data_IF_488051278515
#
_entry.id   IF_488051278515
#
_cell.length_a   1.000
_cell.length_b   1.000
_cell.length_c   1.000
_cell.angle_alpha   90.00
_cell.angle_beta   90.00
_cell.angle_gamma   90.00
#
_symmetry.space_group_name_H-M   'P 1'
#
loop_
_entity.id
_entity.type
_entity.pdbx_description
1 polymer ?
#
# COMPACT_ATOMS: atom_id res chain seq x y z
N UNK A 1 21.71 -32.93 -25.26
CA UNK A 1 21.91 -31.78 -26.52
C UNK A 1 21.02 -31.77 -27.53
N UNK A 2 20.98 -30.41 -27.10
CA UNK A 2 19.84 -29.90 -27.98
C UNK A 2 18.09 -29.24 -27.81
N UNK A 3 18.46 -29.30 -26.19
CA UNK A 3 17.25 -28.71 -25.50
C UNK A 3 17.84 -27.29 -25.72
N UNK A 4 17.04 -26.14 -25.53
CA UNK A 4 17.45 -24.47 -25.30
C UNK A 4 17.92 -24.29 -24.26
N UNK A 5 19.07 -23.19 -24.44
CA UNK A 5 19.38 -23.37 -22.76
C UNK A 5 18.38 -22.89 -21.63
N UNK A 6 17.43 -21.97 -22.19
CA UNK A 6 16.54 -21.12 -21.42
C UNK A 6 15.55 -21.85 -21.13
N UNK A 7 15.26 -23.42 -21.48
CA UNK A 7 14.50 -24.48 -21.25
C UNK A 7 15.39 -25.02 -20.41
N UNK A 8 16.53 -25.64 -20.91
CA UNK A 8 17.39 -26.38 -20.21
C UNK A 8 17.31 -26.15 -18.67
N UNK A 9 17.43 -24.97 -18.18
CA UNK A 9 18.43 -23.89 -17.15
C UNK A 9 16.36 -23.26 -16.40
N UNK A 10 15.84 -23.51 -17.08
CA UNK A 10 13.98 -23.02 -16.92
C UNK A 10 14.57 -21.51 -16.64
N UNK A 11 15.68 -20.84 -17.53
CA UNK A 11 15.61 -19.45 -17.59
C UNK A 11 14.62 -18.21 -18.21
N UNK A 12 13.18 -19.23 -18.56
CA UNK A 12 12.40 -18.12 -19.40
C UNK A 12 11.05 -18.45 -18.10
N UNK A 13 10.90 -17.37 -17.85
CA UNK A 13 9.95 -17.00 -16.57
C UNK A 13 9.15 -15.58 -17.37
N UNK A 14 7.63 -15.44 -17.46
CA UNK A 14 6.62 -14.41 -17.68
C UNK A 14 6.77 -13.19 -16.21
N UNK A 15 6.68 -12.48 -16.32
CA UNK A 15 6.62 -11.24 -15.44
C UNK A 15 5.28 -10.22 -15.98
N UNK A 16 4.68 -10.26 -14.68
CA UNK A 16 3.37 -9.16 -15.22
C UNK A 16 3.84 -8.19 -14.22
N UNK A 17 3.69 -6.97 -14.96
CA UNK A 17 3.93 -5.65 -14.31
C UNK A 17 2.55 -4.97 -14.03
N UNK A 18 1.79 -5.11 -12.88
CA UNK A 18 0.66 -4.60 -12.86
C UNK A 18 0.10 -3.76 -12.29
N UNK A 19 -0.47 -2.77 -12.91
CA UNK A 19 -0.75 -0.94 -12.13
C UNK A 19 -1.70 -1.22 -11.45
N UNK A 20 -1.54 -1.13 -10.45
CA UNK A 20 -2.96 -1.30 -9.31
C UNK A 20 -3.16 -0.06 -9.08
N UNK A 21 -4.54 0.29 -8.67
CA UNK A 21 -5.64 1.32 -8.54
C UNK A 21 -4.91 1.13 -6.49
N UNK A 22 -5.35 2.20 -5.66
CA UNK A 22 -5.04 2.89 -4.60
C UNK A 22 -6.00 1.49 -3.39
N UNK A 23 -7.20 1.45 -4.34
CA UNK A 23 -7.90 0.86 -3.43
C UNK A 23 -7.66 -0.81 -3.40
N UNK A 24 -6.63 -1.42 -4.12
CA UNK A 24 -6.65 -2.87 -4.14
C UNK A 24 -5.07 -3.09 -3.64
N UNK A 25 -4.91 -3.01 -1.73
CA UNK A 25 -3.78 -3.12 -1.53
C UNK A 25 -3.29 -4.44 -1.04
N UNK A 26 -4.47 -4.98 -1.10
CA UNK A 26 -4.37 -6.67 -1.14
C UNK A 26 -3.48 -7.33 -2.22
N UNK A 27 -3.85 -6.76 -2.91
CA UNK A 27 -2.80 -7.29 -4.28
C UNK A 27 -1.35 -7.00 -4.65
N UNK A 28 -0.96 -6.03 -3.50
CA UNK A 28 0.92 -5.67 -3.38
C UNK A 28 1.28 -6.82 -2.99
N UNK A 29 0.84 -8.33 -3.27
CA UNK A 29 1.39 -9.15 -2.66
C UNK A 29 0.91 -10.22 -3.33
N UNK A 30 2.26 -11.24 -3.82
CA UNK A 30 1.39 -12.70 -4.30
C UNK A 30 0.55 -13.43 -3.46
N UNK A 31 0.39 -13.73 -2.69
CA UNK A 31 -0.43 -14.20 -1.77
C UNK A 31 -1.75 -13.11 -2.43
N UNK A 32 -2.37 -12.18 -2.25
CA UNK A 32 -3.52 -11.11 -2.71
C UNK A 32 -3.27 -11.35 -4.34
N UNK A 33 -2.68 -11.52 -5.25
CA UNK A 33 -2.79 -11.95 -6.40
C UNK A 33 -3.18 -12.75 -6.86
N UNK A 34 -2.85 -13.83 -6.03
CA UNK A 34 -3.04 -15.42 -6.06
C UNK A 34 -4.44 -16.00 -5.82
N UNK A 35 -5.11 -15.19 -4.88
CA UNK A 35 -6.56 -15.40 -4.27
C UNK A 35 -7.40 -14.36 -5.47
N UNK A 36 -7.47 -13.69 -5.70
CA UNK A 36 -7.63 -13.37 -6.84
C UNK A 36 -7.86 -13.82 -8.30
N UNK A 37 -6.51 -14.72 -8.46
CA UNK A 37 -6.54 -16.03 -9.51
C UNK A 37 -7.34 -16.35 -9.62
N UNK A 38 -7.00 -16.93 -7.94
CA UNK A 38 -7.83 -18.51 -7.57
C UNK A 38 -9.60 -18.14 -7.58
N UNK A 39 -10.14 -16.96 -7.87
CA UNK A 39 -11.18 -16.58 -7.83
C UNK A 39 -11.84 -16.69 -9.14
N UNK A 40 -11.32 -15.98 -10.42
CA UNK A 40 -11.47 -16.27 -11.45
C UNK A 40 -10.49 -17.36 -12.35
N UNK A 41 -10.24 -18.61 -11.59
CA UNK A 41 -10.03 -19.60 -12.28
C UNK A 41 -11.48 -20.61 -12.79
N UNK A 42 -11.33 -21.55 -13.44
CA UNK A 42 -12.16 -22.87 -13.72
C UNK A 42 -11.19 -24.04 -13.39
N UNK A 43 -11.96 -24.94 -12.50
CA UNK A 43 -13.45 -24.12 -11.63
C UNK A 43 -12.65 -23.44 -10.16
N UNK A 44 -13.07 -22.54 -9.73
CA UNK A 44 -12.46 -21.68 -8.53
C UNK A 44 -11.98 -22.58 -7.59
N UNK A 45 -10.56 -21.63 -7.22
CA UNK A 45 -9.65 -22.27 -6.30
C UNK A 45 -9.66 -21.14 -5.10
N UNK A 46 -9.73 -21.85 -4.40
CA UNK A 46 -8.77 -21.58 -3.01
C UNK A 46 -7.48 -21.28 -2.65
N UNK A 47 -6.22 -20.01 -2.85
CA UNK A 47 -5.10 -20.11 -2.49
C UNK A 47 -4.43 -20.85 -1.44
N UNK A 48 -3.69 -22.05 -1.87
CA UNK A 48 -2.66 -22.46 -0.59
C UNK A 48 -1.14 -21.56 -0.19
N UNK A 49 -2.21 -21.05 1.38
CA UNK A 49 -1.07 -20.38 1.81
C UNK A 49 0.25 -21.24 2.00
N UNK A 50 1.45 -20.65 1.71
CA UNK A 50 2.99 -20.93 2.04
C UNK A 50 3.11 -21.35 3.38
N UNK A 51 2.98 -23.46 3.73
CA UNK A 51 3.20 -23.70 4.88
C UNK A 51 4.74 -23.07 5.46
N UNK A 52 4.85 -23.11 6.97
CA UNK A 52 5.89 -23.39 7.30
C UNK A 52 6.16 -23.21 8.72
N UNK A 53 7.00 -24.42 9.15
CA UNK A 53 6.99 -24.75 10.69
C UNK A 53 8.28 -24.03 11.41
N UNK A 54 7.77 -23.39 12.51
CA UNK A 54 9.08 -23.22 13.48
C UNK A 54 9.89 -24.54 14.21
N UNK A 55 10.81 -24.96 13.61
CA UNK A 55 11.21 -26.18 13.70
C UNK A 55 11.90 -26.34 15.45
N UNK A 56 10.92 -27.47 16.64
CA UNK A 56 11.51 -27.32 17.77
C UNK A 56 12.20 -27.41 18.14
N UNK A 57 13.56 -27.91 17.11
CA UNK A 57 15.00 -28.09 17.34
C UNK A 57 15.53 -27.04 17.30
N UNK A 58 14.98 -25.61 16.69
CA UNK A 58 15.88 -24.68 16.18
C UNK A 58 15.41 -23.52 17.07
N UNK A 59 14.48 -23.88 17.83
CA UNK A 59 13.78 -22.99 18.93
C UNK A 59 14.56 -22.88 20.41
N UNK A 60 15.36 -21.94 20.45
CA UNK A 60 16.49 -21.94 21.29
C UNK A 60 15.61 -21.96 22.93
N UNK A 61 16.04 -22.17 24.16
CA UNK A 61 15.67 -22.14 25.68
C UNK A 61 15.54 -20.73 26.13
N UNK A 62 16.33 -19.75 25.71
CA UNK A 62 16.14 -18.60 25.98
C UNK A 62 14.94 -17.75 25.10
N UNK A 63 14.37 -17.06 26.15
CA UNK A 63 13.10 -16.09 25.76
C UNK A 63 13.41 -14.56 24.85
N UNK A 64 12.61 -14.35 24.33
CA UNK A 64 12.94 -13.20 23.66
C UNK A 64 12.84 -11.74 24.32
N UNK A 65 11.67 -12.23 26.01
CA UNK A 65 11.12 -11.23 26.72
C UNK A 65 12.60 -11.03 27.75
N UNK A 66 13.53 -12.08 27.59
CA UNK A 66 14.72 -11.75 28.30
C UNK A 66 15.87 -11.06 27.64
N UNK A 67 15.69 -10.33 26.55
CA UNK A 67 16.59 -9.66 25.93
C UNK A 67 16.16 -8.23 25.16
N UNK A 68 14.73 -8.52 24.35
CA UNK A 68 13.75 -7.27 24.02
C UNK A 68 12.62 -7.18 24.77
N UNK A 69 12.46 -5.89 24.49
CA UNK A 69 11.10 -5.17 25.20
C UNK A 69 10.92 -4.28 24.03
N UNK A 70 9.55 -4.38 24.05
CA UNK A 70 8.76 -3.45 22.68
C UNK A 70 7.78 -2.37 23.67
N UNK A 71 8.14 -1.21 23.63
CA UNK A 71 6.59 0.00 23.88
C UNK A 71 6.45 0.51 22.55
N UNK A 72 4.98 0.86 23.04
CA UNK A 72 4.34 2.03 21.74
C UNK A 72 4.14 3.03 22.74
N UNK A 73 4.82 4.64 22.49
CA UNK A 73 4.22 5.37 22.88
C UNK A 73 2.62 5.71 22.10
N UNK A 74 3.16 5.72 21.10
CA UNK A 74 2.06 6.65 20.04
C UNK A 74 0.76 5.50 19.24
N UNK A 75 0.01 5.17 20.37
CA UNK A 75 -0.91 4.23 19.34
C UNK A 75 -1.44 4.14 18.41
N UNK A 76 -2.00 5.47 18.44
CA UNK A 76 -2.87 6.43 17.58
C UNK A 76 -1.98 5.98 15.69
N UNK A 77 -0.38 6.49 15.75
CA UNK A 77 0.39 5.97 14.88
C UNK A 77 0.80 4.83 14.60
N UNK A 78 1.13 3.63 15.95
CA UNK A 78 1.28 2.19 15.69
C UNK A 78 0.81 1.58 16.28
N UNK A 79 -0.47 1.02 16.01
CA UNK A 79 -1.48 0.31 16.50
C UNK A 79 -1.19 -1.20 17.18
N UNK A 80 -0.12 -1.89 16.28
CA UNK A 80 0.56 -2.89 16.75
C UNK A 80 1.89 -3.31 15.93
N UNK A 81 2.70 -3.40 16.99
CA UNK A 81 4.34 -3.97 16.70
C UNK A 81 4.56 -4.83 17.38
N UNK A 82 4.97 -6.22 16.35
CA UNK A 82 5.34 -7.29 16.72
C UNK A 82 6.91 -7.87 16.33
N UNK A 83 7.43 -8.59 17.09
CA UNK A 83 9.12 -8.40 17.24
C UNK A 83 9.36 -10.04 17.07
N UNK A 84 10.43 -10.74 16.70
CA UNK A 84 10.94 -11.79 16.60
C UNK A 84 12.57 -11.74 16.83
N UNK A 85 13.33 -12.52 17.53
CA UNK A 85 14.63 -12.34 17.54
C UNK A 85 15.05 -13.80 17.32
N UNK A 86 16.33 -13.75 16.32
CA UNK A 86 16.95 -14.77 16.38
C UNK A 86 18.62 -14.48 16.58
N UNK A 87 18.81 -15.75 17.04
CA UNK A 87 20.70 -15.81 17.74
C UNK A 87 21.70 -16.56 16.14
N UNK A 88 22.68 -16.23 16.57
CA UNK A 88 23.94 -16.94 15.62
C UNK A 88 23.70 -17.07 13.71
N UNK A 89 23.14 -16.04 13.80
CA UNK A 89 23.09 -15.40 12.19
C UNK A 89 24.34 -15.58 11.78
N UNK A 90 24.17 -16.30 9.90
CA UNK A 90 25.18 -16.25 9.48
C UNK A 90 24.98 -15.70 8.37
N UNK A 91 24.98 -14.34 8.02
CA UNK A 91 25.27 -13.50 6.29
C UNK A 91 26.15 -13.72 5.90
N UNK A 92 25.23 -14.21 4.42
CA UNK A 92 25.90 -14.91 3.48
C UNK A 92 24.56 -14.80 1.96
N UNK A 93 25.61 -14.41 1.27
CA UNK A 93 24.55 -14.84 -0.08
C UNK A 93 23.15 -15.44 -0.36
N UNK A 94 22.22 -14.92 -0.93
CA UNK A 94 20.57 -15.21 -0.53
C UNK A 94 21.25 -17.00 -1.45
N UNK A 95 19.71 -18.10 -1.30
CA UNK A 95 19.98 -18.89 -2.34
C UNK A 95 19.23 -18.52 -3.73
N UNK A 96 20.09 -19.65 -4.70
CA UNK A 96 20.03 -18.62 -6.09
C UNK A 96 18.12 -18.66 -6.07
N UNK A 97 17.37 -19.49 -6.00
CA UNK A 97 16.08 -19.17 -5.84
C UNK A 97 15.33 -18.24 -5.79
N UNK A 98 15.92 -17.42 -4.33
CA UNK A 98 15.57 -15.98 -3.34
C UNK A 98 15.96 -15.07 -4.39
N UNK A 99 17.34 -15.25 -5.07
CA UNK A 99 18.13 -13.73 -5.65
C UNK A 99 17.52 -14.07 -6.80
N UNK A 100 17.10 -14.93 -7.51
CA UNK A 100 16.43 -15.00 -8.99
C UNK A 100 15.04 -14.20 -8.84
N UNK A 101 14.34 -14.25 -7.84
CA UNK A 101 12.61 -14.03 -7.41
C UNK A 101 12.67 -12.72 -7.32
N UNK A 102 13.76 -11.90 -6.68
CA UNK A 102 13.67 -10.51 -6.12
C UNK A 102 14.23 -9.74 -7.60
N UNK A 103 15.19 -10.58 -7.94
CA UNK A 103 15.73 -9.56 -9.18
C UNK A 103 14.59 -9.66 -10.34
N UNK A 104 13.93 -10.49 -10.61
CA UNK A 104 13.59 -10.88 -11.52
C UNK A 104 12.52 -9.65 -11.32
N UNK A 105 11.34 -9.15 -10.57
CA UNK A 105 10.05 -7.90 -10.13
C UNK A 105 11.58 -6.59 -9.59
N UNK A 106 12.67 -6.49 -9.88
CA UNK A 106 13.48 -5.30 -9.76
C UNK A 106 14.34 -5.33 -8.77
N UNK A 107 14.08 -6.13 -7.67
CA UNK A 107 14.62 -5.62 -6.21
C UNK A 107 16.18 -6.23 -6.39
N UNK A 108 17.11 -5.79 -5.88
CA UNK A 108 18.67 -5.79 -6.08
C UNK A 108 18.77 -6.74 -4.54
N UNK A 109 19.20 -7.97 -4.84
CA UNK A 109 19.59 -8.78 -3.93
C UNK A 109 21.03 -8.24 -2.94
N UNK A 110 21.17 -8.17 -1.51
CA UNK A 110 21.72 -8.03 -0.47
C UNK A 110 22.24 -8.86 -0.29
N UNK A 111 21.32 -9.81 1.07
CA UNK A 111 22.45 -10.61 1.56
C UNK A 111 21.05 -11.64 2.11
N UNK A 112 21.11 -12.72 2.45
CA UNK A 112 20.12 -13.54 3.11
C UNK A 112 19.22 -13.35 3.87
N UNK A 113 19.30 -12.37 4.65
CA UNK A 113 18.37 -11.58 5.91
C UNK A 113 17.42 -10.61 5.02
N UNK A 114 17.85 -9.28 4.71
CA UNK A 114 17.41 -8.60 3.87
C UNK A 114 16.63 -8.86 2.67
N UNK A 115 17.24 -10.10 2.36
CA UNK A 115 16.22 -10.87 0.77
C UNK A 115 14.78 -11.86 1.42
N UNK A 116 15.43 -12.18 2.37
CA UNK A 116 13.96 -12.86 3.41
C UNK A 116 12.81 -11.85 3.66
N UNK A 117 13.60 -10.66 3.85
CA UNK A 117 12.29 -9.33 4.33
C UNK A 117 11.87 -8.92 3.30
N UNK A 118 12.61 -8.88 2.52
CA UNK A 118 11.82 -8.14 1.29
C UNK A 118 11.07 -9.38 0.25
N UNK A 119 11.59 -10.57 0.37
CA UNK A 119 11.01 -12.21 -0.40
C UNK A 119 9.37 -11.67 0.59
N UNK A 120 9.54 -11.68 2.06
CA UNK A 120 8.10 -12.09 2.71
C UNK A 120 7.16 -10.92 2.43
N UNK A 121 8.02 -9.73 2.20
CA UNK A 121 6.72 -8.67 2.27
C UNK A 121 6.35 -8.96 0.91
N UNK A 122 6.97 -9.00 -0.05
CA UNK A 122 6.54 -9.06 -2.00
C UNK A 122 5.30 -11.22 -1.53
N UNK A 123 5.94 -11.54 -0.44
CA UNK A 123 4.86 -13.04 -0.83
C UNK A 123 3.52 -12.83 -0.03
N UNK A 124 3.70 -11.75 1.35
CA UNK A 124 2.68 -11.38 1.91
C UNK A 124 1.62 -9.77 1.94
N UNK A 125 2.53 -8.81 1.42
CA UNK A 125 2.21 -7.56 1.61
C UNK A 125 2.45 -7.02 2.83
N UNK A 126 3.13 -7.79 3.67
CA UNK A 126 3.30 -7.22 5.01
C UNK A 126 4.92 -6.69 4.90
N UNK A 127 5.03 -4.94 5.06
CA UNK A 127 6.72 -4.73 5.01
C UNK A 127 7.26 -5.27 6.12
N UNK A 128 8.55 -5.81 6.53
CA UNK A 128 9.51 -5.89 7.41
C UNK A 128 10.58 -5.75 7.76
N UNK A 129 11.63 -5.35 8.50
CA UNK A 129 12.57 -4.55 9.16
C UNK A 129 13.50 -5.49 9.73
N UNK A 130 14.62 -5.72 9.75
CA UNK A 130 16.18 -6.69 10.19
C UNK A 130 16.87 -5.36 10.63
N UNK A 131 16.33 -5.51 12.34
CA UNK A 131 17.79 -4.96 12.69
C UNK A 131 18.96 -5.56 13.73
N UNK A 132 20.09 -5.25 13.47
CA UNK A 132 21.49 -5.86 13.89
C UNK A 132 20.95 -5.28 15.54
N UNK A 133 21.04 -6.80 16.00
CA UNK A 133 20.25 -6.09 17.63
C UNK A 133 21.52 -6.10 18.65
N UNK A 134 22.35 -6.18 18.22
CA UNK A 134 24.37 -5.64 18.41
C UNK A 134 23.97 -4.10 19.18
N UNK A 135 23.24 -3.68 17.67
CA UNK A 135 23.09 -1.86 17.52
C UNK A 135 22.01 -1.85 18.38
N UNK A 136 20.74 -2.01 18.39
CA UNK A 136 19.68 -1.66 19.32
C UNK A 136 20.23 -1.76 20.48
N UNK A 137 20.13 -0.09 21.36
CA UNK A 137 20.80 -0.02 22.73
C UNK A 137 19.53 -0.37 23.56
N UNK A 138 20.49 -0.84 24.92
CA UNK A 138 19.53 -1.25 26.18
C UNK A 138 18.26 -2.75 25.79
N UNK A 139 18.43 -3.37 24.63
CA UNK A 139 17.42 -4.34 23.42
C UNK A 139 16.37 -3.90 23.89
N UNK A 140 16.12 -2.43 23.80
CA UNK A 140 14.65 -1.58 24.18
C UNK A 140 14.15 -1.26 22.82
N UNK A 141 13.23 -1.56 21.86
CA UNK A 141 12.17 -0.27 21.21
C UNK A 141 11.15 0.59 21.55
N UNK A 142 11.43 1.30 21.26
CA UNK A 142 10.71 2.38 21.47
C UNK A 142 9.86 2.97 20.21
N UNK A 143 8.75 3.04 20.10
CA UNK A 143 7.63 3.54 19.23
C UNK A 143 7.07 4.59 19.34
N UNK A 144 7.91 5.80 18.61
CA UNK A 144 6.89 7.12 19.23
C UNK A 144 7.31 7.93 18.55
N UNK A 145 6.66 9.37 17.95
CA UNK A 145 6.81 10.79 17.35
C UNK A 145 8.24 11.46 17.73
N UNK A 146 9.00 11.95 16.47
CA UNK A 146 10.24 12.48 16.44
C UNK A 146 9.87 13.37 17.40
N UNK A 147 9.20 14.32 17.75
CA UNK A 147 8.94 15.59 18.84
C UNK A 147 10.37 16.65 19.24
N UNK A 148 10.89 16.36 19.36
CA UNK A 148 12.36 16.76 19.58
C UNK A 148 13.32 16.78 19.21
N UNK A 149 14.20 15.03 18.11
CA UNK A 149 14.45 14.89 17.28
C UNK A 149 14.16 16.02 16.20
N UNK A 150 15.75 16.38 15.57
CA UNK A 150 15.81 17.08 14.29
C UNK A 150 15.82 16.85 13.29
N UNK A 151 16.53 15.82 12.74
CA UNK A 151 17.40 14.95 11.91
C UNK A 151 17.53 13.53 12.37
N UNK A 152 17.85 12.61 11.26
CA UNK A 152 17.88 11.51 11.20
C UNK A 152 19.00 10.92 10.02
N UNK A 153 19.81 10.36 9.93
CA UNK A 153 20.65 9.74 8.97
C UNK A 153 19.78 8.54 8.42
N UNK A 154 19.56 7.62 7.40
CA UNK A 154 18.69 6.88 6.83
C UNK A 154 19.81 5.81 6.00
N UNK A 155 19.49 5.00 6.09
CA UNK A 155 20.60 3.84 5.31
C UNK A 155 20.91 4.18 3.92
N UNK A 156 20.56 5.40 3.23
CA UNK A 156 21.38 5.80 1.99
C UNK A 156 22.01 7.00 2.33
N UNK A 157 22.67 6.79 3.51
CA UNK A 157 23.62 8.13 4.50
C UNK A 157 23.39 9.68 4.11
N UNK A 158 22.03 9.81 3.57
CA UNK A 158 21.11 11.20 3.64
C UNK A 158 20.67 11.85 4.59
N UNK A 159 20.97 12.72 5.37
CA UNK A 159 20.18 13.46 6.68
C UNK A 159 18.59 14.15 6.01
N UNK A 160 17.51 13.66 6.87
CA UNK A 160 16.25 14.31 6.53
C UNK A 160 16.07 14.37 7.65
N UNK A 161 15.53 16.12 7.57
CA UNK A 161 14.78 17.06 8.99
C UNK A 161 13.51 16.18 9.04
N UNK A 162 13.59 15.99 10.31
CA UNK A 162 12.51 15.34 10.90
C UNK A 162 11.27 16.67 11.24
N UNK A 163 10.19 16.07 10.90
CA UNK A 163 9.03 17.13 11.74
C UNK A 163 8.43 16.31 12.89
N UNK A 164 7.84 17.45 14.03
CA UNK A 164 7.38 16.42 15.35
C UNK A 164 6.30 15.57 15.23
N UNK A 165 5.80 15.60 13.88
CA UNK A 165 4.46 14.15 14.01
C UNK A 165 5.00 13.40 13.48
N UNK A 166 6.41 13.13 13.11
CA UNK A 166 6.67 11.93 12.09
C UNK A 166 6.82 10.63 12.90
N UNK A 167 6.60 9.44 12.70
CA UNK A 167 6.67 8.01 13.48
C UNK A 167 8.32 7.93 13.27
N UNK A 168 9.13 7.67 14.62
CA UNK A 168 9.96 7.10 14.70
C UNK A 168 9.72 5.24 15.57
N UNK A 169 11.07 4.44 15.02
CA UNK A 169 11.42 3.68 16.06
C UNK A 169 12.55 4.26 16.63
N UNK A 170 12.51 4.10 18.11
CA UNK A 170 13.88 4.04 18.63
C UNK A 170 14.55 3.14 19.36
N UNK A 171 15.87 2.99 19.64
CA UNK A 171 16.17 2.41 20.78
C UNK A 171 15.84 2.89 22.11
N UNK A 172 16.75 1.96 23.04
CA UNK A 172 16.49 2.76 24.45
C UNK A 172 17.20 3.89 24.61
N UNK A 173 17.96 4.44 23.41
CA UNK A 173 18.71 6.04 23.67
C UNK A 173 18.31 6.93 22.73
N UNK A 174 18.07 6.07 21.53
CA UNK A 174 17.75 6.89 20.13
C UNK A 174 17.27 6.77 19.10
N UNK A 175 16.81 7.83 17.74
CA UNK A 175 16.08 7.22 16.84
C UNK A 175 16.75 6.11 15.65
N UNK A 176 16.65 4.78 15.38
CA UNK A 176 17.00 3.35 14.67
C UNK A 176 16.10 3.51 13.64
N UNK A 177 15.11 4.17 13.22
CA UNK A 177 14.23 4.12 11.61
C UNK A 177 13.33 4.87 11.86
N UNK A 178 12.81 5.65 10.46
CA UNK A 178 11.95 6.27 10.40
C UNK A 178 10.64 5.27 9.52
N UNK A 179 9.77 4.90 11.02
CA UNK A 179 8.94 4.14 10.69
C UNK A 179 8.07 3.83 9.53
N UNK A 180 7.92 2.64 9.23
CA UNK A 180 7.81 2.39 8.07
C UNK A 180 7.78 2.95 6.68
N UNK A 181 9.04 3.84 6.64
CA UNK A 181 9.55 4.29 5.14
C UNK A 181 10.91 3.68 5.24
N UNK A 182 12.24 4.07 6.28
CA UNK A 182 13.44 3.64 6.22
C UNK A 182 14.14 3.55 7.27
N UNK A 183 14.76 2.19 7.50
CA UNK A 183 15.86 2.16 8.48
C UNK A 183 16.82 3.50 8.61
N UNK A 184 17.45 3.43 9.72
CA UNK A 184 18.33 4.20 9.77
C UNK A 184 20.06 2.96 9.39
N UNK A 185 21.51 4.04 9.09
CA UNK A 185 22.43 3.52 9.27
C UNK A 185 23.02 3.01 10.15
N UNK A 186 22.37 3.33 11.68
CA UNK A 186 22.95 3.14 12.76
C UNK A 186 22.41 1.67 13.61
N UNK A 187 21.57 0.92 12.72
CA UNK A 187 21.19 -0.03 13.11
C UNK A 187 21.22 -1.29 11.85
N UNK A 188 21.64 -1.23 11.05
CA UNK A 188 21.99 -1.92 9.65
C UNK A 188 22.50 -3.20 9.90
N UNK A 189 21.79 -4.47 8.64
CA UNK A 189 22.47 -5.34 8.96
C UNK A 189 23.70 -5.76 8.35
N UNK A 190 25.00 -6.12 8.99
CA UNK A 190 26.10 -6.13 8.17
C UNK A 190 27.05 -7.89 8.13
N UNK A 191 27.88 -7.74 7.57
CA UNK A 191 28.41 -8.82 7.26
C UNK A 191 28.76 -9.53 8.70
N UNK A 192 28.92 -8.69 9.69
CA UNK A 192 29.13 -9.10 11.41
C UNK A 192 27.72 -9.53 12.07
N UNK A 193 26.89 -9.35 11.29
CA UNK A 193 25.85 -9.24 12.39
C UNK A 193 25.64 -10.95 12.74
N UNK A 194 25.04 -11.19 14.00
CA UNK A 194 25.28 -12.24 14.24
C UNK A 194 23.63 -12.60 15.50
N UNK A 195 23.06 -11.53 15.57
CA UNK A 195 21.60 -11.43 16.38
C UNK A 195 20.92 -10.63 15.67
N UNK A 196 19.70 -10.95 15.14
CA UNK A 196 18.82 -10.14 14.33
C UNK A 196 17.56 -9.72 15.19
N UNK A 197 17.19 -8.52 15.17
CA UNK A 197 15.74 -8.58 15.64
C UNK A 197 14.76 -8.59 14.03
N UNK A 198 13.53 -8.93 14.18
CA UNK A 198 12.83 -8.70 12.70
C UNK A 198 11.58 -8.03 13.63
N UNK A 199 11.52 -6.76 12.61
CA UNK A 199 9.96 -6.29 12.88
C UNK A 199 9.15 -6.91 12.21
N UNK A 200 7.53 -6.17 12.52
CA UNK A 200 6.42 -6.41 11.74
C UNK A 200 5.53 -5.95 12.25
N UNK A 201 5.12 -4.87 11.84
CA UNK A 201 4.47 -3.21 12.36
C UNK A 201 3.17 -3.08 11.48
N UNK A 202 2.03 -2.67 11.84
CA UNK A 202 1.07 -1.94 11.55
C UNK A 202 1.12 -0.57 11.92
N UNK A 203 1.77 0.71 10.77
CA UNK A 203 1.42 2.13 10.71
C UNK A 203 0.31 2.60 10.18
N UNK A 204 0.11 3.78 11.17
CA UNK A 204 -0.91 4.67 10.44
C UNK A 204 -0.79 4.95 8.77
N UNK A 205 -1.68 4.74 8.05
CA UNK A 205 -1.16 4.77 6.42
C UNK A 205 -1.00 6.77 5.85
N UNK A 206 -1.98 7.76 6.61
CA UNK A 206 -1.62 8.83 6.31
C UNK A 206 -0.25 9.60 7.10
N UNK A 207 0.25 8.54 8.51
CA UNK A 207 1.15 9.36 8.60
C UNK A 207 2.23 8.69 7.81
N UNK A 208 2.35 7.36 7.08
CA UNK A 208 3.55 7.10 6.36
C UNK A 208 3.81 8.07 5.16
N UNK A 209 1.88 8.07 4.66
CA UNK A 209 2.22 9.21 3.27
C UNK A 209 2.83 10.12 3.50
N UNK A 210 2.74 11.02 4.58
CA UNK A 210 2.86 12.46 5.07
C UNK A 210 4.31 12.34 4.73
N UNK A 211 4.63 11.22 5.39
CA UNK A 211 6.42 11.08 6.23
C UNK A 211 7.19 10.91 4.89
N UNK A 212 6.99 10.25 3.87
CA UNK A 212 7.45 9.96 2.78
C UNK A 212 7.78 10.68 1.82
N UNK A 213 6.07 11.44 1.49
CA UNK A 213 5.90 12.73 0.71
C UNK A 213 6.89 13.94 1.09
N UNK A 214 7.77 14.32 2.46
CA UNK A 214 7.95 15.16 2.90
C UNK A 214 9.44 15.24 3.08
N UNK A 215 10.02 13.87 3.09
CA UNK A 215 11.00 13.15 3.37
C UNK A 215 12.00 13.19 1.60
N UNK A 216 10.74 13.03 0.81
CA UNK A 216 10.98 12.48 -0.82
C UNK A 216 11.47 11.12 -0.83
N UNK A 217 11.12 10.37 0.45
CA UNK A 217 11.62 8.88 0.07
C UNK A 217 10.32 8.40 -0.06
N UNK A 218 10.32 7.55 -1.50
CA UNK A 218 9.58 6.02 -1.98
C UNK A 218 10.35 4.92 -1.90
N UNK A 219 9.89 4.12 -1.01
CA UNK A 219 9.96 2.51 -1.32
C UNK A 219 9.23 1.87 -1.13
N UNK A 220 9.22 0.73 -1.51
CA UNK A 220 8.38 -0.54 -1.89
C UNK A 220 7.38 -0.97 -0.71
N UNK A 221 8.48 -0.85 0.58
CA UNK A 221 7.60 -0.42 2.38
C UNK A 221 6.89 0.38 2.81
N UNK A 222 7.18 1.68 2.09
CA UNK A 222 6.57 3.05 2.05
C UNK A 222 5.06 2.64 1.32
N UNK A 223 5.00 2.54 -0.18
CA UNK A 223 4.09 1.99 -0.91
C UNK A 223 3.13 1.48 -0.32
N UNK A 224 3.31 0.63 0.62
CA UNK A 224 2.38 -1.06 1.15
C UNK A 224 1.72 -0.10 2.06
N UNK A 225 2.36 0.55 3.17
CA UNK A 225 2.13 0.95 3.99
C UNK A 225 1.14 2.46 3.97
N UNK A 226 1.04 3.04 2.96
CA UNK A 226 0.57 3.85 2.62
C UNK A 226 -1.07 3.97 2.31
N UNK A 227 -0.84 2.95 1.36
CA UNK A 227 -2.80 2.28 1.17
C UNK A 227 -3.02 1.55 2.25
N UNK A 228 -2.46 0.90 3.18
CA UNK A 228 -3.19 0.00 4.58
C UNK A 228 -2.63 -1.35 4.01
N UNK A 229 -2.20 -2.01 4.99
CA UNK A 229 -1.95 -3.14 4.85
C UNK A 229 -2.92 -4.28 6.20
N UNK A 230 -2.72 -5.40 5.35
CA UNK A 230 -3.38 -6.02 7.19
C UNK A 230 -2.94 -6.33 8.03
N UNK A 231 -3.69 -5.53 9.19
CA UNK A 231 -3.57 -5.36 10.75
C UNK A 231 -3.36 -6.61 11.10
N UNK A 232 -3.99 -7.77 10.96
CA UNK A 232 -3.89 -8.93 11.56
C UNK A 232 -2.81 -9.99 10.85
N UNK A 233 -1.99 -9.52 9.58
CA UNK A 233 -0.96 -10.13 9.22
C UNK A 233 0.49 -10.14 9.73
N UNK A 234 0.52 -9.09 10.72
CA UNK A 234 1.85 -8.87 11.50
C UNK A 234 2.78 -10.15 11.72
N UNK A 235 1.55 -11.16 12.67
CA UNK A 235 2.39 -12.07 13.02
C UNK A 235 2.84 -13.24 12.54
N UNK A 236 2.06 -13.17 11.36
CA UNK A 236 1.78 -14.38 10.58
C UNK A 236 3.47 -14.38 9.44
N UNK A 237 3.40 -13.04 9.15
CA UNK A 237 4.12 -12.31 8.01
C UNK A 237 6.00 -12.56 9.13
N UNK A 238 5.95 -12.22 10.35
CA UNK A 238 7.21 -12.23 11.29
C UNK A 238 7.64 -13.89 11.36
N UNK A 239 6.61 -14.54 11.59
CA UNK A 239 6.64 -16.35 11.87
C UNK A 239 7.14 -16.76 10.46
N UNK A 240 6.54 -16.15 9.27
CA UNK A 240 7.18 -16.69 8.00
C UNK A 240 8.76 -16.32 7.73
N UNK A 241 9.34 -15.15 8.05
CA UNK A 241 10.79 -14.50 7.96
C UNK A 241 11.26 -14.95 9.11
N UNK A 242 11.24 -15.36 9.90
CA UNK A 242 11.69 -16.30 11.11
C UNK A 242 12.05 -17.72 10.38
N UNK A 243 10.87 -18.30 10.38
CA UNK A 243 11.10 -19.61 9.57
C UNK A 243 11.96 -19.64 8.58
N UNK A 244 11.96 -18.87 7.77
CA UNK A 244 12.91 -19.16 6.56
C UNK A 244 14.52 -18.12 7.11
N UNK A 245 14.53 -17.51 8.06
CA UNK A 245 15.88 -17.09 8.59
C UNK A 245 16.72 -18.14 9.37
N UNK A 246 15.80 -18.70 10.30
CA UNK A 246 16.33 -19.72 10.76
C UNK A 246 16.95 -20.83 9.82
N UNK A 247 16.24 -21.40 8.96
CA UNK A 247 16.44 -22.21 7.86
C UNK A 247 17.59 -21.64 7.01
N UNK A 248 17.72 -20.27 6.07
CA UNK A 248 18.16 -20.27 5.41
C UNK A 248 19.85 -19.08 5.63
N UNK A 249 19.91 -18.88 7.01
CA UNK A 249 20.53 -17.93 7.75
C UNK A 249 21.25 -18.98 8.73
N UNK A 250 21.14 -20.44 9.19
CA UNK A 250 21.20 -21.22 9.96
C UNK A 250 21.29 -21.01 11.49
N UNK A 251 20.47 -19.93 11.73
CA UNK A 251 20.08 -19.12 12.73
C UNK A 251 18.92 -19.89 13.86
N UNK A 252 19.47 -19.62 15.41
CA UNK A 252 18.44 -19.86 16.36
C UNK A 252 17.56 -19.34 16.80
N UNK A 253 16.22 -19.43 17.17
CA UNK A 253 15.03 -19.03 17.44
C UNK A 253 15.05 -18.81 18.39
N UNK A 254 14.63 -17.15 19.21
CA UNK A 254 14.28 -17.26 20.45
C UNK A 254 13.06 -17.75 20.98
N UNK A 255 12.99 -18.54 22.21
CA UNK A 255 11.58 -18.66 22.43
C UNK A 255 10.61 -17.65 22.98
N UNK A 256 9.64 -17.79 22.01
CA UNK A 256 8.28 -16.98 21.60
C UNK A 256 8.58 -15.95 20.88
N UNK A 257 7.66 -14.80 20.75
CA UNK A 257 8.06 -13.34 20.15
C UNK A 257 6.90 -12.38 20.63
N UNK A 258 7.61 -10.76 20.30
CA UNK A 258 6.65 -9.66 21.12
C UNK A 258 6.02 -9.26 20.38
N UNK A 259 4.21 -9.26 20.67
CA UNK A 259 3.39 -8.90 20.12
C UNK A 259 2.81 -7.47 21.13
N UNK A 260 3.42 -6.14 20.95
CA UNK A 260 2.27 -5.43 21.31
C UNK A 260 1.00 -4.40 20.51
N UNK A 261 0.04 -5.00 20.96
CA UNK A 261 -1.01 -4.53 20.38
C UNK A 261 -2.62 -3.87 20.97
N UNK A 262 -1.77 -2.55 21.24
CA UNK A 262 -2.85 -1.94 22.22
C UNK A 262 -4.39 -1.24 21.16
N UNK A 263 -4.04 -0.87 20.21
CA UNK A 263 -5.34 -0.76 19.50
C UNK A 263 -5.65 -1.95 18.27
N UNK A 264 -6.32 -2.99 19.17
CA UNK A 264 -6.75 -3.81 18.54
C UNK A 264 -7.64 -4.12 17.33
N UNK A 265 -7.66 -4.40 16.20
CA UNK A 265 -8.75 -4.12 14.96
C UNK A 265 -9.82 -5.23 15.35
N UNK A 266 -10.51 -4.10 15.09
CA UNK A 266 -12.41 -5.15 15.34
C UNK A 266 -12.83 -5.89 14.30
N UNK A 267 -12.96 -6.97 13.81
CA UNK A 267 -13.66 -7.08 12.99
C UNK A 267 -14.81 -6.86 12.30
N UNK A 268 -15.20 -6.55 11.10
CA UNK A 268 -16.99 -6.08 11.34
C UNK A 268 -17.12 -6.39 10.03
N UNK A 269 -18.80 -6.58 10.08
CA UNK A 269 -20.01 -6.94 9.60
C UNK A 269 -20.97 -5.63 8.84
N UNK A 270 -20.31 -5.65 7.07
CA UNK A 270 -21.45 -4.92 6.61
C UNK A 270 -22.82 -5.99 6.17
N UNK A 271 -24.04 -5.12 6.23
CA UNK A 271 -25.46 -5.84 6.22
C UNK A 271 -25.73 -4.98 4.50
N UNK A 272 -25.68 -6.30 3.43
CA UNK A 272 -26.08 -6.34 2.37
C UNK A 272 -27.29 -6.59 2.00
N UNK A 273 -28.10 -6.01 0.95
CA UNK A 273 -29.55 -6.12 0.64
C UNK A 273 -28.59 -7.17 -0.97
N UNK A 274 -29.57 -7.71 -1.59
CA UNK A 274 -29.50 -8.10 -2.34
C UNK A 274 -30.60 -7.58 -3.88
N UNK A 275 -31.62 -6.96 -3.16
CA UNK A 275 -32.41 -5.91 -3.80
C UNK A 275 -31.75 -4.69 -4.12
N UNK A 276 -31.02 -4.29 -3.04
CA UNK A 276 -30.14 -2.67 -3.39
C UNK A 276 -29.18 -3.00 -3.92
N UNK A 277 -28.44 -3.76 -4.20
CA UNK A 277 -27.40 -4.65 -5.09
C UNK A 277 -27.98 -4.42 -6.67
N UNK A 278 -29.09 -5.52 -6.42
CA UNK A 278 -29.22 -5.61 -7.97
C UNK A 278 -29.90 -4.28 -8.27
N UNK A 279 -30.50 -3.18 -7.69
CA UNK A 279 -31.11 -1.92 -8.43
C UNK A 279 -29.89 -0.79 -8.69
N UNK A 280 -28.65 -1.16 -7.81
CA UNK A 280 -27.42 -0.23 -8.04
C UNK A 280 -26.81 -0.97 -9.40
N UNK A 281 -26.65 -2.28 -9.72
CA UNK A 281 -25.82 -2.72 -10.69
C UNK A 281 -26.92 -3.21 -12.05
N UNK A 282 -27.94 -2.90 -11.90
CA UNK A 282 -29.30 -3.20 -13.05
C UNK A 282 -29.33 -5.09 -13.17
N UNK A 283 -29.03 -5.71 -12.25
CA UNK A 283 -28.99 -7.42 -12.21
C UNK A 283 -29.90 -7.47 -11.67
N UNK A 284 -29.69 -9.24 -11.71
CA UNK A 284 -30.84 -10.53 -10.75
C UNK A 284 -30.63 -11.57 -10.29
N UNK A 285 -29.03 -11.17 -9.34
CA UNK A 285 -28.74 -11.82 -8.30
C UNK A 285 -29.77 -12.16 -7.38
N UNK A 286 -29.49 -13.76 -7.08
CA UNK A 286 -29.58 -14.08 -5.79
C UNK A 286 -29.01 -14.02 -4.90
N UNK A 287 -29.39 -14.52 -3.41
CA UNK A 287 -28.43 -14.62 -2.18
C UNK A 287 -27.18 -15.51 -2.45
N UNK A 288 -27.78 -16.45 -2.59
CA UNK A 288 -27.14 -17.62 -3.00
C UNK A 288 -25.61 -17.53 -3.73
N UNK A 289 -26.00 -16.79 -5.09
CA UNK A 289 -25.11 -16.48 -6.00
C UNK A 289 -24.28 -15.17 -5.77
N UNK A 290 -24.39 -14.21 -4.79
CA UNK A 290 -23.72 -13.21 -4.14
C UNK A 290 -22.83 -13.76 -3.38
N UNK A 291 -23.57 -14.28 -2.42
CA UNK A 291 -22.69 -15.75 -1.07
C UNK A 291 -21.24 -16.42 -1.92
N UNK A 292 -21.95 -17.21 -3.19
CA UNK A 292 -20.63 -17.78 -3.51
C UNK A 292 -19.68 -16.85 -4.45
N UNK A 293 -19.99 -15.82 -5.06
CA UNK A 293 -19.26 -14.83 -5.92
C UNK A 293 -17.89 -13.87 -4.27
N UNK A 294 -18.82 -13.57 -3.30
CA UNK A 294 -17.91 -13.18 -2.35
C UNK A 294 -16.90 -13.88 -1.62
N UNK A 295 -17.94 -15.30 -1.35
CA UNK A 295 -16.49 -16.11 -1.24
C UNK A 295 -15.69 -16.77 -1.45
N UNK A 296 -15.55 -16.26 -2.91
CA UNK A 296 -14.68 -16.73 -3.67
C UNK A 296 -13.32 -16.09 -3.68
N UNK A 297 -13.49 -14.87 -2.74
CA UNK A 297 -12.21 -14.06 -2.33
C UNK A 297 -12.12 -13.66 -0.69
N UNK A 298 -12.29 -15.07 -0.19
CA UNK A 298 -12.67 -15.10 0.83
C UNK A 298 -13.76 -14.29 2.22
N UNK A 299 -14.16 -13.99 1.84
CA UNK A 299 -15.43 -13.00 2.55
C UNK A 299 -16.19 -13.90 3.31
N UNK A 300 -16.46 -13.78 4.60
CA UNK A 300 -17.14 -14.88 5.38
C UNK A 300 -19.23 -14.59 5.51
N UNK A 301 -19.69 -15.16 4.77
CA UNK A 301 -21.04 -14.89 4.35
C UNK A 301 -22.10 -15.28 5.29
N UNK A 302 -22.96 -15.14 5.21
CA UNK A 302 -24.31 -15.08 6.15
C UNK A 302 -25.36 -14.90 5.81
N UNK A 303 -26.02 -15.51 5.23
CA UNK A 303 -27.49 -15.27 4.50
C UNK A 303 -28.62 -15.07 5.62
N UNK A 304 -29.22 -14.49 5.94
CA UNK A 304 -30.22 -13.91 6.72
C UNK A 304 -31.26 -14.13 5.90
N UNK A 305 -32.42 -13.39 6.56
CA UNK A 305 -34.04 -13.45 5.85
C UNK A 305 -34.46 -12.18 5.31
N UNK A 306 -35.27 -12.17 4.34
CA UNK A 306 -36.03 -10.95 3.40
C UNK A 306 -34.75 -10.45 2.24
N UNK A 307 -34.19 -11.50 2.03
CA UNK A 307 -32.73 -11.19 0.59
C UNK A 307 -31.77 -10.04 1.36
N UNK A 308 -31.53 -10.33 2.43
CA UNK A 308 -30.29 -10.04 3.52
C UNK A 308 -28.72 -11.18 3.38
N UNK A 309 -27.82 -10.31 3.32
CA UNK A 309 -26.98 -10.83 3.90
C UNK A 309 -25.83 -10.20 4.96
N UNK A 310 -25.06 -11.01 5.88
CA UNK A 310 -24.12 -10.85 6.34
C UNK A 310 -23.28 -11.21 6.14
N UNK A 311 -22.35 -9.95 5.78
CA UNK A 311 -20.82 -10.36 5.28
C UNK A 311 -20.00 -9.53 5.90
N UNK A 312 -19.36 -10.61 6.50
CA UNK A 312 -17.90 -10.15 7.51
C UNK A 312 -16.24 -10.29 6.46
N UNK A 313 -16.09 -8.64 6.68
CA UNK A 313 -14.58 -8.31 6.07
C UNK A 313 -13.88 -8.65 6.42
N UNK A 314 -12.82 -9.32 5.65
CA UNK A 314 -11.02 -10.18 5.49
C UNK A 314 -10.45 -8.46 6.56
N UNK A 315 -9.55 -8.68 7.08
CA UNK A 315 -8.68 -7.84 7.83
C UNK A 315 -7.94 -6.87 6.35
N UNK A 316 -7.36 -7.85 5.79
CA UNK A 316 -6.88 -7.86 4.00
C UNK A 316 -7.71 -6.66 3.10
N UNK A 317 -9.12 -6.48 3.86
CA UNK A 317 -9.49 -5.39 2.61
C UNK A 317 -10.05 -4.14 3.20
N UNK A 318 -8.83 -3.76 3.60
CA UNK A 318 -8.71 -2.59 4.32
C UNK A 318 -9.82 -1.54 3.36
N UNK A 319 -9.77 -1.55 2.31
CA UNK A 319 -10.45 -0.71 0.95
C UNK A 319 -12.27 -0.86 1.31
N UNK A 320 -12.61 -1.93 2.11
CA UNK A 320 -14.51 -2.55 2.03
C UNK A 320 -15.07 -2.11 3.22
N UNK A 321 -15.80 -1.13 2.67
CA UNK A 321 -16.24 -0.52 4.45
C UNK A 321 -18.12 -0.14 4.47
N UNK A 322 -18.43 -0.26 3.45
CA UNK A 322 -19.67 -0.33 2.91
C UNK A 322 -20.68 -1.14 1.98
N UNK A 323 -22.09 -1.15 2.03
CA UNK A 323 -22.52 -2.41 0.83
C UNK A 323 -22.00 -2.01 -0.48
N UNK A 324 -22.13 -1.18 -0.73
CA UNK A 324 -21.33 -0.40 -2.14
C UNK A 324 -20.41 -0.85 -2.44
N UNK A 325 -19.00 -0.94 -1.77
CA UNK A 325 -17.81 -1.77 -1.69
C UNK A 325 -17.96 -2.80 -2.25
N UNK A 326 -19.05 -3.39 -1.33
CA UNK A 326 -19.06 -5.25 -1.77
C UNK A 326 -20.07 -5.54 -3.44
N UNK A 327 -21.14 -4.25 -3.48
CA UNK A 327 -21.19 -4.55 -5.25
C UNK A 327 -20.29 -3.95 -6.02
N UNK A 328 -19.24 -3.74 -6.07
CA UNK A 328 -18.44 -3.51 -6.64
C UNK A 328 -17.89 -4.81 -7.13
N UNK A 329 -17.45 -5.47 -5.75
CA UNK A 329 -16.88 -6.78 -5.75
C UNK A 329 -17.08 -7.95 -6.33
N UNK A 330 -18.61 -7.86 -6.28
CA UNK A 330 -19.90 -8.68 -6.99
C UNK A 330 -19.85 -8.58 -8.37
N UNK A 331 -20.01 -7.51 -8.99
CA UNK A 331 -19.78 -6.51 -10.29
C UNK A 331 -18.73 -7.04 -10.95
N UNK A 332 -17.47 -6.82 -10.47
CA UNK A 332 -15.71 -7.31 -10.61
C UNK A 332 -16.01 -9.12 -11.13
N UNK A 333 -15.79 -9.46 -10.13
CA UNK A 333 -16.09 -10.89 -9.82
C UNK A 333 -16.69 -11.86 -10.80
N UNK A 334 -17.97 -11.13 -11.14
CA UNK A 334 -18.50 -11.79 -12.03
C UNK A 334 -18.28 -11.20 -13.13
N UNK A 335 -17.64 -10.45 -13.69
CA UNK A 335 -17.74 -9.72 -15.32
C UNK A 335 -18.97 -8.54 -15.48
N UNK A 336 -18.06 -7.47 -15.74
CA UNK A 336 -18.36 -5.86 -15.92
C UNK A 336 -19.45 -6.19 -17.63
N UNK A 337 -19.13 -7.44 -18.17
CA UNK A 337 -19.22 -7.71 -19.58
C UNK A 337 -20.80 -8.31 -19.88
N UNK A 338 -20.62 -9.00 -18.34
CA UNK A 338 -22.07 -9.43 -17.87
C UNK A 338 -23.34 -8.25 -17.55
N UNK A 339 -23.14 -7.12 -17.29
CA UNK A 339 -23.94 -6.38 -17.17
C UNK A 339 -24.70 -5.47 -18.45
N UNK A 340 -25.76 -5.92 -18.02
CA UNK A 340 -26.68 -5.31 -19.36
C UNK A 340 -26.73 -4.12 -19.67
N UNK A 341 -26.54 -3.04 -20.70
CA UNK A 341 -26.80 -2.11 -20.88
C UNK A 341 -28.20 -1.44 -21.57
N UNK A 342 -28.64 0.04 -19.92
CA UNK A 342 -30.09 0.03 -19.79
C UNK A 342 -29.63 1.65 -19.89
N UNK A 343 -31.18 2.04 -20.52
CA UNK A 343 -31.12 3.96 -20.71
C UNK A 343 -32.00 4.19 -19.57
N UNK A 344 -31.68 5.16 -18.86
CA UNK A 344 -32.38 5.92 -18.04
C UNK A 344 -33.36 6.69 -18.40
N UNK A 345 -34.66 6.56 -18.01
CA UNK A 345 -35.68 7.07 -18.22
C UNK A 345 -35.81 8.70 -17.99
N UNK A 346 -35.33 9.44 -19.22
CA UNK A 346 -35.43 10.71 -19.25
C UNK A 346 -36.85 11.14 -19.88
N UNK A 347 -37.56 12.55 -19.28
CA UNK A 347 -38.57 13.30 -19.51
C UNK A 347 -38.06 13.65 -21.05
N UNK A 348 -39.56 13.40 -22.00
CA UNK A 348 -39.70 13.59 -23.37
C UNK A 348 -39.00 15.38 -23.73
N UNK A 349 -39.39 15.88 -23.08
CA UNK A 349 -39.31 17.80 -22.48
C UNK A 349 -37.78 17.99 -23.11
N UNK A 350 -37.28 18.02 -24.12
CA UNK A 350 -36.23 18.64 -24.50
C UNK A 350 -36.19 20.37 -23.66
N UNK A 351 -35.21 20.39 -22.67
CA UNK A 351 -35.24 21.44 -22.37
C UNK A 351 -34.15 22.16 -23.46
N UNK A 352 -34.61 23.77 -23.58
CA UNK A 352 -34.23 24.66 -24.48
C UNK A 352 -32.84 24.83 -23.96
N UNK A 353 -31.32 24.96 -25.10
CA UNK A 353 -30.16 25.69 -24.72
C UNK A 353 -30.65 27.38 -24.00
N UNK A 354 -29.62 27.34 -22.82
CA UNK A 354 -29.51 28.76 -22.32
C UNK A 354 -29.17 30.17 -23.34
N UNK A 355 -30.00 30.83 -23.28
CA UNK A 355 -29.64 32.03 -24.45
C UNK A 355 -28.56 32.33 -24.88
N UNK A 356 -27.68 32.36 -23.69
CA UNK A 356 -26.40 32.47 -23.60
C UNK A 356 -25.36 32.01 -24.32
N UNK A 357 -25.81 30.32 -24.76
CA UNK A 357 -25.22 29.28 -25.18
C UNK A 357 -25.17 29.74 -26.84
N UNK A 358 -26.74 29.87 -26.84
CA UNK A 358 -27.36 29.82 -28.25
C UNK A 358 -26.86 31.19 -29.04
N UNK A 359 -26.58 32.34 -28.03
CA UNK A 359 -26.28 33.76 -28.65
C UNK A 359 -24.89 33.47 -28.94
N UNK A 360 -23.54 32.80 -27.94
CA UNK A 360 -22.14 32.30 -27.75
C UNK A 360 -22.12 31.82 -29.53
N UNK A 361 -23.26 30.44 -29.74
CA UNK A 361 -23.16 29.87 -30.97
C UNK A 361 -23.32 30.58 -32.00
N UNK A 362 -23.97 31.16 -32.40
CA UNK A 362 -24.53 32.54 -33.26
C UNK A 362 -23.36 33.57 -33.65
N UNK A 363 -22.70 34.10 -32.31
CA UNK A 363 -21.56 34.50 -32.58
C UNK A 363 -20.71 33.78 -33.16
N UNK A 364 -20.29 32.86 -32.74
CA UNK A 364 -18.72 32.12 -33.27
C UNK A 364 -19.16 31.90 -34.95
N UNK A 365 -20.74 31.16 -34.94
CA UNK A 365 -20.77 31.36 -36.91
C UNK A 365 -20.83 32.19 -37.76
N UNK A 366 -20.71 33.43 -37.12
CA UNK A 366 -20.65 35.03 -37.59
C UNK A 366 -19.40 35.29 -37.91
N UNK A 367 -18.91 34.96 -36.79
CA UNK A 367 -16.89 35.35 -36.95
C UNK A 367 -16.51 34.50 -37.66
N UNK A 368 -16.88 32.99 -37.86
CA UNK A 368 -16.28 31.82 -38.66
C UNK A 368 -16.72 32.60 -39.97
N UNK A 369 -17.77 32.59 -40.37
CA UNK A 369 -18.04 33.10 -41.48
C UNK A 369 -16.85 34.87 -42.04
N UNK A 370 -16.80 35.64 -41.29
CA UNK A 370 -15.60 36.75 -41.72
C UNK A 370 -14.75 36.10 -41.80
N UNK A 371 -14.47 34.67 -42.12
CA UNK A 371 -13.13 34.31 -42.25
C UNK A 371 -12.10 34.20 -40.90
N UNK A 372 -12.84 34.46 -39.47
CA UNK A 372 -11.81 34.91 -38.21
C UNK A 372 -11.63 33.22 -38.23
N UNK A 373 -10.41 32.43 -37.37
CA UNK A 373 -10.47 31.60 -36.69
C UNK A 373 -10.75 31.71 -35.51
N UNK A 374 -11.22 30.73 -34.22
CA UNK A 374 -11.09 30.88 -32.95
C UNK A 374 -9.97 30.47 -32.14
N UNK A 375 -9.56 31.14 -31.41
CA UNK A 375 -8.69 30.75 -31.10
C UNK A 375 -8.44 30.61 -29.26
N UNK A 376 -8.21 29.10 -28.77
CA UNK A 376 -8.35 28.85 -27.27
C UNK A 376 -7.08 29.10 -26.90
N UNK A 377 -6.80 30.00 -25.50
CA UNK A 377 -5.50 30.76 -25.01
C UNK A 377 -5.68 29.60 -24.25
N UNK A 378 -4.14 29.94 -23.59
CA UNK A 378 -4.45 29.68 -21.83
C UNK A 378 -4.93 30.88 -21.29
N UNK A 379 -5.67 30.45 -19.58
CA UNK A 379 -6.42 30.74 -18.79
C UNK A 379 -5.31 31.52 -17.50
N UNK A 380 -3.68 30.91 -17.69
CA UNK A 380 -3.16 31.32 -16.61
C UNK A 380 -1.49 32.28 -17.94
N UNK A 381 -0.96 33.21 -17.00
CA UNK A 381 -0.74 34.01 -17.98
C UNK A 381 0.51 34.77 -17.04
N UNK A 382 1.77 35.37 -17.61
CA UNK A 382 2.25 35.64 -16.48
C UNK A 382 2.29 37.66 -15.76
N UNK A 383 2.31 37.69 -14.55
CA UNK A 383 1.77 38.23 -13.36
C UNK A 383 1.99 40.10 -14.62
N UNK A 384 2.91 39.62 -15.03
CA UNK A 384 3.97 41.43 -15.94
C UNK A 384 2.48 41.40 -17.20
N UNK A 385 1.51 41.15 -17.19
CA UNK A 385 0.40 40.60 -18.34
C UNK A 385 -0.06 41.64 -18.54
N UNK A 386 -0.41 42.79 -17.13
CA UNK A 386 -1.23 44.23 -17.26
C UNK A 386 -0.52 45.20 -17.52
N UNK A 387 0.94 44.92 -17.51
CA UNK A 387 1.76 45.62 -17.85
C UNK A 387 2.28 45.97 -19.66
N UNK A 388 2.06 44.67 -19.75
CA UNK A 388 2.57 44.50 -21.69
C UNK A 388 1.38 44.99 -22.17
N UNK A 389 0.17 44.89 -21.67
CA UNK A 389 -1.35 45.10 -22.43
C UNK A 389 -1.00 46.96 -21.92
N UNK A 390 -0.66 47.70 -21.20
CA UNK A 390 -0.51 48.86 -20.65
C UNK A 390 -1.87 49.45 -20.12
N UNK A 391 -2.11 48.96 -19.11
CA UNK A 391 -3.33 49.04 -18.72
C UNK A 391 -2.77 49.60 -17.39
N UNK A 392 -3.73 50.88 -17.25
CA UNK A 392 -3.96 51.59 -16.01
C UNK A 392 -3.01 51.10 -15.00
N UNK A 393 -2.79 51.95 -13.43
CA UNK A 393 -2.08 50.90 -12.31
C UNK A 393 -3.58 50.75 -11.16
N UNK A 394 -4.70 52.12 -11.68
CA UNK A 394 -6.15 52.09 -11.30
C UNK A 394 -7.24 50.68 -11.78
N UNK A 395 -6.55 50.24 -12.72
CA UNK A 395 -7.58 49.13 -13.35
C UNK A 395 -7.65 48.38 -12.70
N UNK A 396 -9.10 48.11 -12.58
CA UNK A 396 -9.71 46.65 -11.58
C UNK A 396 -9.19 45.17 -12.59
N UNK A 397 -8.58 45.10 -13.69
CA UNK A 397 -8.28 43.64 -14.18
C UNK A 397 -6.72 43.59 -13.19
N UNK A 398 -5.95 44.37 -13.06
CA UNK A 398 -4.71 44.22 -12.16
C UNK A 398 -5.21 43.27 -10.76
N UNK A 399 -6.31 43.06 -10.51
CA UNK A 399 -7.04 42.69 -9.51
C UNK A 399 -6.88 41.33 -9.82
N UNK A 400 -4.99 40.51 -9.93
CA UNK A 400 -5.30 39.23 -10.69
C UNK A 400 -4.99 37.93 -9.55
N UNK A 401 -5.43 36.59 -9.73
CA UNK A 401 -5.45 35.61 -8.96
C UNK A 401 -4.14 35.06 -8.93
N UNK A 402 -2.96 34.47 -8.21
CA UNK A 402 -2.01 34.54 -7.91
C UNK A 402 -2.39 33.02 -7.58
N UNK A 403 -1.68 32.16 -8.54
CA UNK A 403 -1.13 30.53 -8.07
C UNK A 403 -0.41 30.30 -7.52
N UNK A 404 -0.53 29.23 -5.61
CA UNK A 404 0.09 28.86 -4.95
C UNK A 404 1.48 28.12 -5.45
N UNK A 405 1.26 27.12 -6.23
CA UNK A 405 2.35 26.20 -7.18
C UNK A 405 2.06 26.45 -8.52
N UNK A 406 2.94 27.57 -9.31
CA UNK A 406 3.27 27.52 -10.83
C UNK A 406 3.93 26.56 -11.32
N UNK A 407 3.60 25.92 -12.27
CA UNK A 407 4.16 24.95 -12.66
C UNK A 407 5.89 26.17 -14.07
N UNK A 408 5.41 27.21 -13.96
CA UNK A 408 6.30 28.06 -14.60
C UNK A 408 5.84 29.63 -14.26
N UNK A 409 6.82 30.60 -13.86
CA UNK A 409 6.41 31.95 -14.11
C UNK A 409 5.82 32.42 -15.14
N UNK A 410 5.55 32.15 -16.21
CA UNK A 410 5.09 32.21 -17.66
C UNK A 410 3.41 32.18 -17.19
N UNK A 411 3.37 31.07 -16.40
CA UNK A 411 1.99 31.11 -16.00
C UNK A 411 1.43 31.01 -14.02
N UNK A 412 2.06 32.07 -13.93
CA UNK A 412 2.22 32.80 -12.30
C UNK A 412 0.51 32.77 -11.75
N UNK A 413 -0.18 33.64 -12.94
CA UNK A 413 -1.51 34.28 -12.25
C UNK A 413 -3.05 33.54 -13.10
N UNK A 414 -4.11 33.78 -13.08
CA UNK A 414 -5.16 33.68 -13.78
C UNK A 414 -5.38 35.40 -14.38
N UNK A 415 -6.18 35.20 -16.25
CA UNK A 415 -6.15 36.27 -17.07
C UNK A 415 -6.95 37.22 -16.73
#
# INVERSE_FOLDING_TARGET
>A
VGTPLDQALKLSDTVFEINLTPNRPDCLSMIGVAREIGAFAEPCRTVNLPLFSLPEEKIGKESIHSHAEVEIIDPDLCPRYSAGLLFDVKIKPSPFWLKERLETIGLTSINNVVDITNYVMMETGQPLHAFDFDNVAKGKIVVRRAGRDTEFITLDSKSHALQPDMLMICDGERPVALAGVMGGENSEITDTTTRVLIESAYFNPISIRKTAKITGIATDASHRFERGIDPDGTVNALKRAVSLISEFCDATIAEGYIDVYPEKFVPFDIELSAQALNTRLGTDFDTKSIKRILESVEFKVHIKKDQKLIVGVPSFRVDVTRPEDLSEEVARLWGYDNIQTSYPLVPAEGRRLSPKVSLRNKIRQILTGFSLSEAINYNFIHENSCDRLNLAGDDKKRNIETILNPISDQMSVLR
#
